data_IF_711128593424
#
_entry.id   IF_711128593424
#
_cell.length_a   1.000
_cell.length_b   1.000
_cell.length_c   1.000
_cell.angle_alpha   90.00
_cell.angle_beta   90.00
_cell.angle_gamma   90.00
#
_symmetry.space_group_name_H-M   'P 1'
#
loop_
_entity.id
_entity.type
_entity.pdbx_description
1 polymer ?
#
# COMPACT_ATOMS: atom_id res chain seq x y z
N UNK A 1 -9.32 25.78 2.42
CA UNK A 1 -8.42 24.94 2.59
C UNK A 1 -8.56 23.71 3.09
N UNK A 2 -8.74 23.36 4.43
CA UNK A 2 -9.22 22.18 5.40
C UNK A 2 -10.38 21.44 4.54
N UNK A 3 -11.72 22.52 4.74
CA UNK A 3 -12.89 21.75 4.26
C UNK A 3 -12.53 21.14 2.69
N UNK A 4 -11.37 21.67 2.27
CA UNK A 4 -11.72 20.41 0.34
C UNK A 4 -10.69 19.49 1.05
N UNK A 5 -9.88 19.29 1.77
CA UNK A 5 -8.94 18.49 2.17
C UNK A 5 -9.89 17.14 3.09
N UNK A 6 -11.02 17.46 3.63
CA UNK A 6 -11.79 16.97 4.49
C UNK A 6 -12.89 16.54 3.59
N UNK A 7 -13.07 16.93 2.38
CA UNK A 7 -14.56 16.53 1.44
C UNK A 7 -13.74 15.72 0.38
N UNK A 8 -12.22 15.79 0.26
CA UNK A 8 -11.62 14.63 -0.47
C UNK A 8 -11.20 13.81 0.65
N UNK A 9 -11.05 13.94 1.66
CA UNK A 9 -10.71 12.51 2.26
C UNK A 9 -12.11 11.96 2.86
N UNK A 10 -13.20 12.20 2.59
CA UNK A 10 -14.35 11.92 2.91
C UNK A 10 -14.63 11.27 1.54
N UNK A 11 -14.83 11.67 0.14
CA UNK A 11 -14.66 10.57 -1.37
C UNK A 11 -14.07 9.68 -0.47
N UNK A 12 -12.50 9.80 -0.78
CA UNK A 12 -12.18 8.40 -0.82
C UNK A 12 -12.07 7.43 0.10
N UNK A 13 -12.42 7.55 1.29
CA UNK A 13 -12.95 6.68 2.52
C UNK A 13 -14.32 5.99 1.84
N UNK A 14 -14.95 6.87 1.37
CA UNK A 14 -16.72 6.49 0.90
C UNK A 14 -16.48 5.65 -0.69
N UNK A 15 -15.55 5.70 -1.43
CA UNK A 15 -15.13 5.35 -2.82
C UNK A 15 -15.52 3.60 -2.88
N UNK A 16 -15.94 3.23 -3.59
CA UNK A 16 -16.23 1.59 -3.93
C UNK A 16 -14.94 1.21 -4.35
N UNK A 17 -14.18 2.23 -5.27
CA UNK A 17 -13.25 1.19 -5.61
C UNK A 17 -11.84 1.56 -4.46
N UNK A 18 -12.08 2.35 -3.35
CA UNK A 18 -11.18 2.00 -2.36
C UNK A 18 -11.55 0.98 -1.71
N UNK A 19 -12.55 0.62 -1.35
CA UNK A 19 -13.17 -0.81 -0.38
C UNK A 19 -12.11 -1.61 -1.32
N UNK A 20 -12.76 -1.94 -2.81
CA UNK A 20 -12.31 -3.02 -3.46
C UNK A 20 -10.90 -3.56 -3.59
N UNK A 21 -9.86 -2.03 -3.73
CA UNK A 21 -8.59 -2.16 -3.59
C UNK A 21 -7.68 -2.29 -2.33
N UNK A 22 -8.23 -1.97 -1.26
CA UNK A 22 -8.12 -2.22 0.19
C UNK A 22 -8.24 -3.66 0.00
N UNK A 23 -9.14 -4.47 -0.30
CA UNK A 23 -9.50 -5.95 0.14
C UNK A 23 -9.02 -6.08 -0.86
N UNK A 24 -8.30 -6.13 -1.75
CA UNK A 24 -7.52 -6.81 -3.03
C UNK A 24 -6.03 -6.56 -2.18
N UNK A 25 -5.38 -5.30 -2.15
CA UNK A 25 -4.39 -5.21 -1.23
C UNK A 25 -4.11 -5.55 0.14
N UNK A 26 -5.36 -6.27 0.83
CA UNK A 26 -5.08 -7.18 1.96
C UNK A 26 -5.54 -8.75 1.87
N UNK A 27 -5.87 -9.17 0.87
CA UNK A 27 -5.86 -10.74 0.53
C UNK A 27 -4.43 -10.91 0.20
N UNK A 28 -3.77 -10.11 -1.08
CA UNK A 28 -2.63 -10.66 -1.56
C UNK A 28 -1.31 -10.89 -0.76
N UNK A 29 -1.41 -10.09 0.09
CA UNK A 29 -0.31 -10.57 1.47
C UNK A 29 -0.72 -11.81 2.00
N UNK A 30 -2.12 -12.53 2.32
CA UNK A 30 -2.46 -13.73 2.73
C UNK A 30 -1.91 -15.05 1.99
N UNK A 31 -2.45 -14.50 0.45
CA UNK A 31 -2.26 -16.03 -0.44
C UNK A 31 -1.06 -15.91 -0.52
N UNK A 32 0.68 -15.11 -0.34
CA UNK A 32 1.18 -15.06 -0.71
C UNK A 32 2.09 -15.73 0.47
N UNK A 33 1.55 -15.74 1.74
CA UNK A 33 2.02 -16.42 2.85
C UNK A 33 1.30 -17.85 2.65
N UNK A 34 0.32 -17.73 2.00
CA UNK A 34 -0.10 -19.28 2.12
C UNK A 34 0.71 -20.09 1.25
N UNK A 35 1.18 -19.50 0.09
CA UNK A 35 1.82 -20.38 -1.28
C UNK A 35 3.26 -20.26 -0.52
N UNK A 36 3.64 -19.95 -0.09
CA UNK A 36 5.11 -19.91 1.43
C UNK A 36 5.02 -20.98 2.04
N UNK A 37 4.02 -21.28 2.72
CA UNK A 37 3.77 -22.12 3.88
C UNK A 37 3.22 -23.78 2.86
N UNK A 38 2.59 -24.08 1.63
CA UNK A 38 2.55 -24.74 0.87
C UNK A 38 3.83 -25.09 0.30
N UNK A 39 4.69 -24.34 -0.19
CA UNK A 39 6.07 -24.82 -0.68
C UNK A 39 6.55 -25.21 0.14
N UNK A 40 7.24 -24.51 1.75
CA UNK A 40 7.92 -24.87 2.58
C UNK A 40 7.69 -26.21 3.13
N UNK A 41 6.48 -26.78 3.15
CA UNK A 41 5.94 -27.94 3.48
C UNK A 41 6.29 -28.69 2.34
N UNK A 42 6.06 -28.66 0.85
CA UNK A 42 6.80 -29.63 -0.26
C UNK A 42 8.09 -29.35 0.00
N UNK A 43 8.77 -29.00 -0.08
CA UNK A 43 10.05 -28.66 -0.19
C UNK A 43 10.91 -29.50 1.02
N UNK A 44 10.21 -29.32 2.17
CA UNK A 44 10.82 -30.53 3.53
C UNK A 44 11.63 -32.13 2.79
N UNK A 45 10.96 -32.56 1.92
CA UNK A 45 12.22 -33.16 1.13
C UNK A 45 13.51 -32.92 0.53
N UNK A 46 13.64 -32.41 0.19
CA UNK A 46 15.00 -31.43 -0.73
C UNK A 46 15.86 -30.37 0.48
N UNK A 47 16.93 -30.59 0.49
CA UNK A 47 17.64 -29.87 1.52
C UNK A 47 17.68 -28.21 1.04
N UNK A 48 16.30 -27.89 0.51
CA UNK A 48 16.63 -26.74 -0.54
C UNK A 48 16.00 -25.69 0.50
N UNK A 49 16.42 -24.42 0.40
CA UNK A 49 15.86 -22.76 0.94
C UNK A 49 14.63 -23.26 1.86
N UNK A 50 14.41 -22.48 3.14
CA UNK A 50 13.24 -22.12 3.71
C UNK A 50 12.43 -21.45 3.54
N UNK A 51 11.68 -21.69 2.69
CA UNK A 51 10.39 -20.46 2.48
C UNK A 51 9.47 -20.53 3.48
N UNK A 52 9.41 -21.44 3.95
CA UNK A 52 8.44 -21.12 5.55
C UNK A 52 8.48 -20.34 6.61
N UNK A 53 9.30 -20.40 6.48
CA UNK A 53 10.25 -18.58 7.79
C UNK A 53 9.81 -17.23 7.41
N UNK A 54 9.41 -17.40 8.98
CA UNK A 54 8.74 -15.71 8.69
C UNK A 54 10.20 -14.87 8.09
N UNK A 55 11.37 -14.86 8.74
CA UNK A 55 12.40 -14.50 8.09
C UNK A 55 12.63 -14.28 6.36
N UNK A 56 12.55 -14.77 5.81
CA UNK A 56 12.04 -14.89 4.08
C UNK A 56 11.23 -14.04 3.76
N UNK A 57 9.81 -14.17 4.48
CA UNK A 57 9.05 -13.41 3.86
C UNK A 57 9.36 -11.79 4.22
N UNK A 58 9.81 -11.29 5.57
CA UNK A 58 10.17 -10.11 6.08
C UNK A 58 11.42 -9.47 5.34
N UNK A 59 12.15 -10.11 4.59
CA UNK A 59 13.51 -9.92 3.67
C UNK A 59 13.01 -9.84 2.27
N UNK A 60 12.14 -10.44 1.90
CA UNK A 60 10.97 -9.81 0.57
C UNK A 60 10.94 -8.94 0.61
N UNK A 61 9.34 -8.61 1.60
CA UNK A 61 9.13 -7.19 2.13
C UNK A 61 10.21 -6.05 2.18
N UNK A 62 11.58 -6.15 2.55
CA UNK A 62 12.08 -5.19 3.04
C UNK A 62 12.79 -5.07 1.44
N UNK A 63 13.16 -6.49 1.11
CA UNK A 63 13.84 -6.06 -0.33
C UNK A 63 13.66 -6.11 -1.66
N UNK A 64 12.19 -5.31 -1.70
CA UNK A 64 11.25 -5.35 -3.04
C UNK A 64 10.68 -4.22 -3.26
N UNK A 65 11.64 -3.32 -2.96
CA UNK A 65 10.83 -1.49 -2.90
C UNK A 65 10.30 -1.26 -4.11
N UNK A 66 10.28 -2.05 -5.00
CA UNK A 66 10.20 -1.72 -6.82
C UNK A 66 8.27 -2.00 -6.56
N UNK A 67 7.99 -3.25 -6.07
CA UNK A 67 6.57 -3.22 -5.72
C UNK A 67 5.72 -2.43 -4.80
N UNK A 68 5.81 -1.93 -4.41
CA UNK A 68 6.04 -0.41 -3.14
C UNK A 68 5.68 0.41 -4.03
N UNK A 69 6.56 1.00 -5.23
CA UNK A 69 6.36 1.59 -6.25
C UNK A 69 5.18 1.68 -7.13
N UNK A 70 5.15 0.41 -7.85
CA UNK A 70 3.69 -0.04 -8.49
C UNK A 70 2.72 0.30 -7.66
N UNK A 71 2.37 -0.04 -6.36
CA UNK A 71 1.32 -0.69 -5.62
C UNK A 71 0.97 0.96 -5.35
N UNK A 72 1.75 1.58 -5.12
CA UNK A 72 1.51 3.43 -5.02
C UNK A 72 0.80 4.00 -6.62
N UNK A 73 1.39 3.83 -7.34
CA UNK A 73 0.88 4.16 -8.74
C UNK A 73 -0.29 3.63 -8.94
N UNK A 74 -0.70 2.54 -8.89
CA UNK A 74 -1.86 1.65 -9.01
C UNK A 74 -3.11 2.42 -8.14
N UNK A 75 -2.67 2.53 -6.88
CA UNK A 75 -3.51 3.13 -5.71
C UNK A 75 -3.88 4.75 -6.00
N UNK A 76 -2.95 5.37 -6.44
CA UNK A 76 -2.92 6.38 -7.33
C UNK A 76 -4.03 6.33 -8.27
N UNK A 77 -3.51 5.31 -9.31
CA UNK A 77 -4.71 5.54 -10.47
C UNK A 77 -6.24 5.29 -10.19
N UNK A 78 -6.15 4.12 -9.73
CA UNK A 78 -7.58 3.66 -8.92
C UNK A 78 -8.79 4.89 -8.07
N UNK A 79 -7.62 6.05 -7.08
CA UNK A 79 -8.31 6.29 -6.39
C UNK A 79 -8.98 8.00 -6.96
N UNK A 80 -7.89 8.67 -8.19
CA UNK A 80 -8.28 9.55 -9.13
C UNK A 80 -8.96 9.18 -10.29
N UNK A 81 -9.50 7.94 -10.85
CA UNK A 81 -9.71 7.65 -12.37
C UNK A 81 -11.15 8.50 -12.53
N UNK A 82 -12.07 8.36 -11.20
CA UNK A 82 -13.39 8.85 -11.24
C UNK A 82 -13.22 10.31 -11.27
N UNK A 83 -12.53 11.26 -10.83
CA UNK A 83 -12.35 12.36 -11.25
C UNK A 83 -12.21 13.04 -12.47
N UNK A 84 -11.11 12.21 -13.09
CA UNK A 84 -11.16 12.29 -14.85
C UNK A 84 -12.31 12.40 -15.13
N UNK A 85 -12.88 11.62 -14.86
CA UNK A 85 -14.36 10.59 -15.61
C UNK A 85 -15.83 11.47 -15.25
N UNK A 86 -15.19 12.32 -14.20
CA UNK A 86 -16.53 13.28 -13.61
C UNK A 86 -16.37 14.65 -13.60
N UNK A 87 -15.45 14.87 -14.41
CA UNK A 87 -15.20 16.47 -14.41
C UNK A 87 -14.82 17.33 -13.24
N UNK A 88 -14.87 16.88 -11.94
CA UNK A 88 -14.86 17.58 -10.66
C UNK A 88 -13.28 18.51 -10.53
N UNK A 89 -12.50 18.32 -11.30
CA UNK A 89 -11.45 19.33 -11.85
C UNK A 89 -12.20 20.45 -12.31
N UNK A 90 -12.80 20.01 -13.42
CA UNK A 90 -13.16 22.03 -14.22
C UNK A 90 -14.34 22.64 -12.99
N UNK A 91 -14.81 21.68 -12.28
CA UNK A 91 -15.97 22.43 -11.06
C UNK A 91 -15.04 23.17 -10.02
N UNK A 92 -14.06 22.10 -9.37
CA UNK A 92 -13.69 22.97 -8.51
C UNK A 92 -12.47 24.48 -8.97
N UNK A 93 -12.30 24.54 -10.06
CA UNK A 93 -11.44 25.52 -10.95
C UNK A 93 -12.51 27.16 -11.09
N UNK A 94 -13.73 26.28 -11.53
CA UNK A 94 -14.93 27.74 -11.88
C UNK A 94 -15.22 28.15 -10.71
N UNK A 95 -15.37 27.17 -9.23
CA UNK A 95 -15.61 27.74 -8.09
C UNK A 95 -14.13 28.82 -7.61
N UNK A 96 -13.89 28.72 -8.38
CA UNK A 96 -12.31 29.93 -7.77
C UNK A 96 -11.37 29.30 -6.95
N UNK A 97 -10.97 27.85 -6.78
CA UNK A 97 -9.96 27.13 -6.11
C UNK A 97 -8.83 27.57 -7.05
N UNK A 98 -7.41 27.90 -6.79
CA UNK A 98 -6.33 27.63 -7.51
C UNK A 98 -5.93 26.57 -7.69
N UNK A 99 -5.50 26.69 -9.18
CA UNK A 99 -4.56 24.93 -9.16
C UNK A 99 -3.52 24.11 -8.03
N UNK A 100 -2.93 25.55 -7.40
CA UNK A 100 -2.01 24.96 -6.85
C UNK A 100 -2.62 24.44 -5.43
N UNK A 101 -4.23 25.39 -5.01
CA UNK A 101 -4.42 24.59 -3.74
C UNK A 101 -5.42 23.28 -3.89
N UNK A 102 -5.51 23.31 -5.15
CA UNK A 102 -5.81 21.72 -5.53
C UNK A 102 -5.07 20.54 -5.62
N UNK A 103 -4.09 21.18 -5.90
CA UNK A 103 -2.40 20.16 -6.06
C UNK A 103 -2.38 19.76 -5.23
N UNK A 104 -2.22 20.71 -3.97
CA UNK A 104 -1.65 20.68 -2.62
C UNK A 104 -2.90 19.73 -1.50
N UNK A 105 -3.89 20.26 -1.99
CA UNK A 105 -5.11 19.31 -1.31
C UNK A 105 -4.76 17.72 -1.50
N UNK A 106 -4.66 17.35 -2.83
CA UNK A 106 -4.37 15.95 -3.08
C UNK A 106 -3.38 15.33 -3.04
N UNK A 107 -2.29 16.17 -2.51
CA UNK A 107 -0.87 15.62 -2.35
C UNK A 107 -1.00 15.13 -1.09
N UNK A 108 -1.90 15.60 0.20
CA UNK A 108 -2.15 15.33 1.76
C UNK A 108 -2.85 14.33 1.66
N UNK A 109 -4.15 14.41 1.09
CA UNK A 109 -5.16 13.33 0.48
C UNK A 109 -4.51 11.92 0.49
N UNK A 110 -3.59 12.01 -0.22
CA UNK A 110 -2.62 10.75 -0.62
C UNK A 110 -1.79 10.41 0.34
N UNK A 111 -1.16 11.04 0.94
CA UNK A 111 -0.09 10.81 2.02
C UNK A 111 -0.77 10.39 3.26
N UNK A 112 -2.05 10.81 3.48
CA UNK A 112 -2.85 10.01 4.70
C UNK A 112 -3.44 8.98 3.73
N UNK A 113 -3.70 8.78 2.68
CA UNK A 113 -4.22 7.51 2.66
C UNK A 113 -3.18 6.56 2.58
N UNK A 114 -2.29 7.13 2.33
CA UNK A 114 -1.03 5.97 2.30
C UNK A 114 -0.72 5.25 3.04
N UNK A 115 -0.85 6.53 4.02
CA UNK A 115 -0.26 6.01 5.72
C UNK A 115 -1.45 5.14 6.22
N UNK A 116 -2.90 5.07 6.04
CA UNK A 116 -3.96 4.23 6.50
C UNK A 116 -3.57 2.82 5.96
N UNK A 117 -3.88 2.81 4.62
CA UNK A 117 -3.79 1.68 3.49
C UNK A 117 -2.43 1.02 4.18
N UNK A 118 -1.15 1.56 4.03
CA UNK A 118 -0.04 1.04 4.34
C UNK A 118 0.11 0.57 5.49
N UNK A 119 -0.82 1.15 7.48
CA UNK A 119 -0.91 0.67 8.28
C UNK A 119 -1.44 -0.44 8.01
N UNK A 120 -2.64 -0.72 7.44
CA UNK A 120 -3.95 -1.88 7.13
C UNK A 120 -3.06 -3.13 6.47
N UNK A 121 -2.55 -2.81 5.33
CA UNK A 121 -1.46 -4.10 4.67
C UNK A 121 -0.37 -4.78 5.59
N UNK A 122 0.48 -3.66 6.10
CA UNK A 122 1.22 -4.14 6.66
C UNK A 122 0.82 -5.28 8.41
N UNK A 123 -0.01 -4.82 9.01
CA UNK A 123 -0.78 -5.32 10.18
C UNK A 123 -1.14 -6.92 9.77
N UNK A 124 -2.17 -6.76 8.30
CA UNK A 124 -2.25 -8.23 7.81
C UNK A 124 -1.45 -8.91 7.41
N UNK A 125 -0.20 -8.11 6.62
CA UNK A 125 1.55 -8.79 6.02
C UNK A 125 1.67 -9.58 7.41
N UNK A 126 2.24 -8.55 8.48
CA UNK A 126 2.77 -9.42 9.97
C UNK A 126 1.87 -10.13 10.64
N UNK A 127 0.61 -9.77 10.45
CA UNK A 127 -0.55 -10.84 11.27
C UNK A 127 -0.19 -12.24 10.64
N UNK A 128 -0.69 -12.43 9.33
CA UNK A 128 -0.53 -13.62 8.37
C UNK A 128 0.63 -14.74 8.42
N UNK A 129 1.96 -13.80 8.52
CA UNK A 129 3.76 -14.12 8.61
C UNK A 129 3.74 -14.66 9.82
N UNK A 130 3.00 -14.20 11.50
CA UNK A 130 3.02 -14.88 12.22
C UNK A 130 2.23 -15.56 12.77
N UNK A 131 0.95 -15.71 11.66
CA UNK A 131 -0.08 -17.12 11.79
C UNK A 131 0.27 -18.48 11.04
N UNK A 132 1.08 -18.14 9.86
CA UNK A 132 1.32 -19.01 8.89
C UNK A 132 2.47 -19.71 9.01
N UNK A 133 3.79 -19.18 9.19
CA UNK A 133 4.88 -19.75 8.99
C UNK A 133 5.20 -19.79 10.21
N UNK A 134 6.86 -20.60 10.57
CA UNK A 134 7.70 -20.46 11.50
C UNK A 134 8.56 -19.46 11.82
N UNK A 135 8.54 -19.37 13.35
CA UNK A 135 9.23 -18.17 13.88
C UNK A 135 10.40 -18.49 13.51
N UNK A 136 11.52 -18.47 12.94
CA UNK A 136 12.45 -19.13 12.53
C UNK A 136 13.63 -18.13 11.87
N UNK A 137 14.88 -17.97 12.40
CA UNK A 137 15.60 -16.60 10.89
C UNK A 137 16.25 -15.62 11.35
N UNK A 138 17.06 -14.94 11.23
CA UNK A 138 17.98 -13.83 11.75
C UNK A 138 16.90 -12.57 11.57
N UNK A 139 16.22 -12.51 10.25
CA UNK A 139 15.11 -11.27 10.36
C UNK A 139 14.00 -10.98 11.91
N UNK A 140 14.10 -10.14 12.12
CA UNK A 140 13.26 -9.92 13.31
C UNK A 140 12.29 -8.71 13.08
N UNK A 141 11.09 -8.83 13.99
CA UNK A 141 10.19 -7.97 13.29
C UNK A 141 10.29 -6.14 14.08
N UNK A 142 11.82 -6.45 14.42
CA UNK A 142 12.41 -4.84 14.67
C UNK A 142 13.11 -4.58 13.60
N UNK A 143 13.78 -5.53 12.81
CA UNK A 143 14.11 -4.82 11.51
C UNK A 143 13.02 -4.47 10.37
N UNK A 144 12.20 -4.97 10.37
CA UNK A 144 10.89 -4.70 9.99
C UNK A 144 10.79 -3.10 9.88
N UNK A 145 10.55 -3.02 11.01
CA UNK A 145 10.21 -1.54 11.51
C UNK A 145 11.41 -0.25 11.62
N UNK A 146 12.83 -0.63 11.41
CA UNK A 146 13.46 0.11 10.92
C UNK A 146 13.24 0.06 9.78
N UNK A 147 12.88 -0.38 8.88
CA UNK A 147 12.97 -0.82 7.26
C UNK A 147 11.73 0.23 6.63
N UNK A 148 10.41 -0.10 7.54
CA UNK A 148 9.21 0.26 6.90
C UNK A 148 9.24 1.82 6.33
N UNK A 149 9.99 2.57 7.06
CA UNK A 149 9.61 4.45 6.62
C UNK A 149 10.43 4.23 5.16
N UNK A 150 11.69 3.57 4.96
CA UNK A 150 11.96 3.89 3.44
C UNK A 150 10.76 3.17 2.66
N UNK A 151 10.63 2.24 2.78
CA UNK A 151 9.52 1.26 1.92
C UNK A 151 8.25 2.48 1.21
N UNK A 152 7.83 3.21 3.16
CA UNK A 152 6.57 4.34 3.01
C UNK A 152 7.32 5.62 1.98
N UNK A 153 8.14 5.85 2.01
CA UNK A 153 8.69 6.88 1.28
C UNK A 153 8.49 6.52 -0.10
N UNK A 154 9.03 5.45 -0.65
CA UNK A 154 8.67 5.07 -2.16
C UNK A 154 7.09 5.24 -2.71
N UNK A 155 6.53 4.39 -1.66
CA UNK A 155 5.09 4.33 -2.06
C UNK A 155 4.35 6.04 -1.57
N UNK A 156 4.57 6.58 -1.06
CA UNK A 156 4.12 7.85 -1.33
C UNK A 156 4.66 9.05 -2.39
N UNK A 157 5.69 8.81 -2.30
CA UNK A 157 6.56 9.72 -3.76
C UNK A 157 5.83 9.16 -4.84
N UNK A 158 5.44 7.60 -5.26
CA UNK A 158 5.27 7.45 -6.44
C UNK A 158 3.43 7.25 -6.82
N UNK A 159 2.79 7.39 -5.56
CA UNK A 159 1.88 8.06 -5.47
C UNK A 159 1.82 9.46 -5.70
N UNK A 160 2.41 10.43 -5.44
CA UNK A 160 2.42 11.79 -5.63
C UNK A 160 2.74 11.78 -7.31
N UNK A 161 3.79 11.04 -7.65
CA UNK A 161 4.15 11.18 -9.27
C UNK A 161 2.62 10.67 -9.93
N UNK A 162 1.90 9.49 -9.10
CA UNK A 162 0.39 9.09 -10.39
C UNK A 162 -0.32 10.33 -10.22
N UNK A 163 -0.54 11.04 -9.34
CA UNK A 163 -1.11 12.16 -9.27
C UNK A 163 -1.15 13.59 -10.29
N UNK A 164 0.02 13.30 -10.35
CA UNK A 164 1.08 14.38 -11.12
C UNK A 164 0.74 14.25 -12.72
N UNK A 165 0.71 13.01 -13.21
CA UNK A 165 0.90 12.57 -14.41
C UNK A 165 -0.91 12.27 -14.94
#
# INVERSE_FOLDING_TARGET
MLNYIKSECYRVMHSRSTYVMTGIMAVLPVLFHIILYVTGVSSSTTQDFPYDITSFSFSFLTGSPMLFTYAGLIVAAVLYEDEHKNGNLKNAVAFGISREKLFLGKCITAVLTATVLMGLVLTVYIGSACFLLEHTGPTSLKIILTEVPAVYGTAVASMILGIAL
#
